data_IF_747431843848
#
_entry.id   IF_747431843848
#
_cell.length_a   1.000
_cell.length_b   1.000
_cell.length_c   1.000
_cell.angle_alpha   90.00
_cell.angle_beta   90.00
_cell.angle_gamma   90.00
#
_symmetry.space_group_name_H-M   'P 1'
#
loop_
_entity.id
_entity.type
_entity.pdbx_description
1 polymer ?
#
# COMPACT_ATOMS: atom_id res chain seq x y z
N UNK A 1 -42.28 11.23 -36.20
CA UNK A 1 -42.05 10.65 -34.81
C UNK A 1 -41.36 9.77 -34.31
N UNK A 2 -40.44 9.58 -34.18
CA UNK A 2 -39.34 8.02 -34.14
C UNK A 2 -39.15 8.25 -32.72
N UNK A 3 -39.34 7.44 -32.04
CA UNK A 3 -38.72 7.37 -30.67
C UNK A 3 -37.64 6.28 -30.49
N UNK A 4 -36.30 6.73 -30.17
CA UNK A 4 -34.84 5.98 -30.11
C UNK A 4 -34.94 5.77 -29.08
N UNK A 5 -35.24 4.43 -28.66
CA UNK A 5 -34.88 3.90 -26.78
C UNK A 5 -33.54 3.82 -27.09
N UNK A 6 -33.23 4.13 -25.81
CA UNK A 6 -31.65 4.03 -25.13
C UNK A 6 -31.37 3.09 -24.38
N UNK A 7 -31.28 1.32 -25.13
CA UNK A 7 -30.56 0.86 -24.24
C UNK A 7 -29.66 0.74 -23.41
N UNK A 8 -29.52 0.89 -22.20
CA UNK A 8 -28.49 1.16 -21.02
C UNK A 8 -27.78 0.17 -21.18
N UNK A 9 -26.39 -0.39 -21.51
CA UNK A 9 -25.44 -1.32 -21.19
C UNK A 9 -25.45 -1.44 -19.70
N UNK A 10 -25.93 -1.84 -18.78
CA UNK A 10 -25.41 -2.23 -17.59
C UNK A 10 -24.12 -3.18 -17.31
N UNK A 11 -23.47 -2.26 -17.22
CA UNK A 11 -21.73 -2.81 -17.33
C UNK A 11 -21.63 -3.86 -16.10
N UNK A 12 -21.23 -4.95 -16.81
CA UNK A 12 -20.95 -6.11 -15.73
C UNK A 12 -19.61 -5.65 -14.77
N UNK A 13 -20.23 -5.36 -13.79
CA UNK A 13 -19.26 -4.89 -12.20
C UNK A 13 -18.28 -5.50 -11.79
N UNK A 14 -17.18 -5.01 -11.58
CA UNK A 14 -15.88 -6.04 -11.33
C UNK A 14 -16.66 -6.63 -9.75
N UNK A 15 -16.46 -7.74 -10.03
CA UNK A 15 -16.64 -8.43 -8.62
C UNK A 15 -16.03 -8.37 -7.37
N UNK A 16 -17.25 -8.32 -6.09
CA UNK A 16 -15.91 -8.56 -4.79
C UNK A 16 -14.48 -8.83 -4.90
N UNK A 17 -14.64 -9.92 -5.29
CA UNK A 17 -13.13 -10.67 -5.41
C UNK A 17 -12.51 -10.02 -6.31
N UNK A 18 -12.51 -9.54 -7.75
CA UNK A 18 -11.60 -8.71 -8.44
C UNK A 18 -11.32 -7.50 -7.51
N UNK A 19 -11.84 -6.92 -7.19
CA UNK A 19 -11.48 -5.52 -5.99
C UNK A 19 -10.70 -6.12 -4.63
N UNK A 20 -11.16 -6.89 -4.10
CA UNK A 20 -10.37 -6.97 -2.39
C UNK A 20 -9.61 -8.49 -2.62
N UNK A 21 -9.56 -9.17 -3.53
CA UNK A 21 -9.02 -10.16 -3.70
C UNK A 21 -9.67 -11.78 -3.31
N UNK A 22 -9.01 -13.01 -2.92
CA UNK A 22 -8.93 -14.22 -2.87
C UNK A 22 -9.11 -14.18 -1.27
N UNK A 23 -10.56 -14.77 -0.65
CA UNK A 23 -10.77 -14.86 -0.07
C UNK A 23 -9.32 -15.35 0.95
N UNK A 24 -9.01 -15.04 2.56
CA UNK A 24 -8.11 -15.57 3.17
C UNK A 24 -8.64 -16.85 4.15
N UNK A 25 -9.92 -17.04 4.00
CA UNK A 25 -10.31 -18.04 4.90
C UNK A 25 -9.99 -19.58 3.91
N UNK A 26 -9.97 -19.65 2.59
CA UNK A 26 -9.81 -20.50 1.88
C UNK A 26 -8.08 -20.70 1.40
N UNK A 27 -7.35 -21.77 1.57
CA UNK A 27 -5.86 -22.17 1.00
C UNK A 27 -5.69 -21.62 -0.58
N UNK A 28 -4.77 -20.65 -0.87
CA UNK A 28 -4.53 -20.05 -1.94
C UNK A 28 -3.39 -21.12 -2.66
N UNK A 29 -3.02 -21.89 -3.35
CA UNK A 29 -2.29 -22.55 -3.63
C UNK A 29 -2.05 -22.01 -5.01
N UNK A 30 -0.70 -22.10 -5.18
CA UNK A 30 0.28 -21.40 -5.69
C UNK A 30 0.01 -19.94 -6.48
N UNK A 31 -0.17 -18.78 -4.70
CA UNK A 31 -0.34 -17.88 -5.10
C UNK A 31 0.98 -16.83 -5.52
N UNK A 32 0.66 -16.56 -6.19
CA UNK A 32 1.69 -15.39 -6.62
C UNK A 32 2.81 -14.72 -6.34
N UNK A 33 3.89 -14.12 -6.55
CA UNK A 33 4.44 -13.31 -5.90
C UNK A 33 4.05 -12.31 -4.89
N UNK A 34 3.88 -11.98 -4.06
CA UNK A 34 3.61 -10.89 -3.64
C UNK A 34 4.52 -9.33 -4.08
N UNK A 35 3.32 -8.54 -4.05
CA UNK A 35 3.64 -7.19 -5.15
C UNK A 35 3.86 -5.72 -3.86
N UNK A 36 4.30 -4.92 -4.11
CA UNK A 36 3.92 -4.04 -3.40
C UNK A 36 3.76 -2.87 -4.48
N UNK A 37 2.67 -1.71 -4.18
CA UNK A 37 2.50 -0.71 -4.87
C UNK A 37 1.92 0.58 -4.05
N UNK A 38 3.03 1.47 -4.37
CA UNK A 38 2.99 3.05 -3.36
C UNK A 38 2.68 4.03 -4.22
N UNK A 39 1.32 5.08 -3.99
CA UNK A 39 0.94 5.58 -4.48
C UNK A 39 1.78 7.13 -4.06
N UNK A 40 1.81 8.22 -4.43
CA UNK A 40 2.39 9.73 -4.51
C UNK A 40 1.55 10.23 -3.56
N UNK A 41 2.35 10.78 -2.56
CA UNK A 41 1.16 11.67 -1.49
C UNK A 41 -0.32 12.10 -1.70
N UNK A 42 -0.97 12.16 -1.22
CA UNK A 42 -2.50 13.09 -1.76
C UNK A 42 -2.41 14.03 -1.62
N UNK A 43 -3.02 14.64 -3.01
CA UNK A 43 -2.36 16.17 -3.49
C UNK A 43 -2.86 17.31 -2.18
N UNK A 44 -4.49 17.06 -2.11
CA UNK A 44 -4.98 17.97 -1.00
C UNK A 44 -4.28 18.24 0.23
N UNK A 45 -3.75 16.86 0.72
CA UNK A 45 -3.02 16.80 2.05
C UNK A 45 -1.59 17.27 2.14
N UNK A 46 -1.17 17.13 0.62
CA UNK A 46 0.20 17.84 0.43
C UNK A 46 0.32 19.32 0.30
N UNK A 47 -0.65 19.98 -0.16
CA UNK A 47 -0.38 21.01 -0.18
C UNK A 47 -0.72 21.96 1.09
N UNK A 48 -1.33 21.05 1.94
CA UNK A 48 -0.99 21.71 3.56
C UNK A 48 0.10 21.11 4.43
N UNK A 49 1.14 20.27 3.47
CA UNK A 49 1.89 20.06 4.63
C UNK A 49 2.28 18.52 4.82
N UNK A 50 1.26 17.93 4.75
CA UNK A 50 0.59 16.61 5.64
C UNK A 50 1.17 15.45 3.98
N UNK A 51 1.84 14.89 4.60
CA UNK A 51 2.12 13.63 3.78
C UNK A 51 1.26 12.64 3.73
N UNK A 52 0.13 12.38 3.03
CA UNK A 52 -0.41 10.66 3.67
C UNK A 52 -0.29 10.04 1.92
N UNK A 53 0.45 8.76 2.29
CA UNK A 53 0.79 7.57 1.50
C UNK A 53 -0.05 6.75 1.23
N UNK A 54 -1.00 6.33 0.52
CA UNK A 54 -1.70 5.25 -0.05
C UNK A 54 -0.78 4.44 -0.76
N UNK A 55 -0.83 2.72 -0.02
CA UNK A 55 -0.09 1.67 -0.35
C UNK A 55 -0.78 0.68 -0.70
N UNK A 56 -0.53 -0.51 -1.35
CA UNK A 56 -1.27 -1.87 -1.45
C UNK A 56 -0.57 -2.65 -1.79
N UNK A 57 -0.89 -4.19 -1.29
CA UNK A 57 -0.12 -5.37 -1.40
C UNK A 57 -0.80 -6.27 -2.57
N UNK A 58 -0.55 -7.25 -3.15
CA UNK A 58 -0.96 -8.31 -4.03
C UNK A 58 -0.39 -9.33 -3.35
N UNK A 59 -1.50 -10.57 -3.25
CA UNK A 59 -0.62 -11.89 -2.60
C UNK A 59 -0.06 -11.63 -1.36
N UNK A 60 -0.12 -11.15 -0.16
CA UNK A 60 0.61 -10.76 0.70
C UNK A 60 -0.60 -10.11 1.68
N UNK A 61 -0.32 -10.37 3.22
CA UNK A 61 -1.63 -9.65 3.98
C UNK A 61 -0.51 -9.20 5.02
N UNK A 62 -1.02 -7.85 4.97
CA UNK A 62 -0.27 -7.06 6.13
C UNK A 62 -0.94 -6.72 7.67
N UNK A 63 -0.35 -8.08 8.50
CA UNK A 63 -1.04 -7.88 9.59
C UNK A 63 0.30 -7.53 10.89
N UNK A 64 -0.46 -7.13 11.99
CA UNK A 64 0.84 -7.55 13.14
C UNK A 64 1.13 -8.60 13.46
N UNK A 65 1.56 -9.53 12.74
CA UNK A 65 2.50 -10.59 13.62
C UNK A 65 3.58 -10.85 12.46
N UNK A 66 4.39 -11.57 13.90
CA UNK A 66 5.66 -11.33 13.48
C UNK A 66 6.88 -12.35 13.87
N UNK A 67 8.06 -12.88 13.47
CA UNK A 67 8.82 -13.76 13.57
C UNK A 67 8.89 -14.94 12.94
N UNK A 68 9.85 -16.05 13.04
CA UNK A 68 9.56 -17.06 12.01
C UNK A 68 8.42 -18.19 12.49
N UNK A 69 8.15 -18.09 13.59
CA UNK A 69 6.46 -18.66 13.10
C UNK A 69 5.21 -18.52 12.75
N UNK A 70 5.23 -17.10 11.87
CA UNK A 70 4.39 -16.64 11.45
C UNK A 70 4.61 -17.28 10.31
N UNK A 71 5.28 -17.68 9.67
CA UNK A 71 5.74 -18.25 8.20
C UNK A 71 4.89 -19.44 8.03
N UNK A 72 4.98 -20.43 9.69
CA UNK A 72 4.22 -21.33 9.75
C UNK A 72 2.60 -21.88 9.34
N UNK A 73 1.96 -19.74 10.07
CA UNK A 73 1.18 -19.84 9.65
C UNK A 73 0.09 -19.89 8.26
N UNK A 74 1.34 -18.35 7.72
CA UNK A 74 1.55 -18.63 6.44
C UNK A 74 2.16 -17.60 5.55
N UNK A 75 2.86 -18.26 4.49
CA UNK A 75 4.15 -17.54 3.75
C UNK A 75 3.72 -16.02 2.94
N UNK A 76 2.27 -15.39 3.45
CA UNK A 76 1.90 -14.82 3.06
C UNK A 76 0.85 -13.56 3.52
N UNK A 77 2.22 -13.54 4.83
CA UNK A 77 1.77 -12.56 5.95
C UNK A 77 2.89 -11.34 5.49
N UNK A 78 2.91 -10.35 6.28
CA UNK A 78 4.46 -9.49 6.35
C UNK A 78 3.67 -7.67 6.62
N UNK A 79 4.94 -7.11 6.29
CA UNK A 79 4.40 -5.70 6.97
C UNK A 79 5.39 -5.02 6.06
N UNK A 80 5.42 -3.60 6.28
CA UNK A 80 6.12 -2.94 5.66
C UNK A 80 7.26 -1.79 6.64
N UNK A 81 8.37 -1.70 6.06
CA UNK A 81 9.20 -0.82 6.58
C UNK A 81 9.20 0.49 5.88
N UNK A 82 9.22 1.92 6.55
CA UNK A 82 9.09 3.17 6.24
C UNK A 82 10.30 3.91 6.98
N UNK A 83 11.24 4.47 5.51
CA UNK A 83 12.37 5.18 5.60
C UNK A 83 12.03 6.08 5.38
N UNK A 84 12.50 7.34 6.02
CA UNK A 84 12.49 8.92 5.42
C UNK A 84 13.61 9.47 5.25
N UNK A 85 13.50 9.97 3.93
CA UNK A 85 15.27 10.75 3.26
C UNK A 85 15.98 10.18 4.27
N UNK A 86 16.70 8.67 3.78
CA UNK A 86 17.42 7.68 3.87
C UNK A 86 18.27 7.61 5.52
N UNK A 87 17.04 8.13 6.27
CA UNK A 87 17.29 8.00 7.89
C UNK A 87 17.79 6.61 8.24
N UNK A 88 19.04 6.88 9.35
CA UNK A 88 19.14 5.57 9.89
C UNK A 88 18.54 4.41 10.62
N UNK A 89 17.36 4.99 10.31
CA UNK A 89 15.94 4.50 11.23
C UNK A 89 14.73 4.30 10.56
N UNK A 90 14.10 3.38 10.51
CA UNK A 90 12.72 2.62 10.18
C UNK A 90 11.94 2.94 10.97
N UNK A 91 10.82 2.98 10.30
CA UNK A 91 9.40 2.33 11.27
C UNK A 91 8.71 1.40 10.17
N UNK A 92 7.78 0.80 11.18
CA UNK A 92 6.70 -0.45 10.94
C UNK A 92 5.34 0.75 10.42
N UNK A 93 4.89 -0.36 9.21
CA UNK A 93 3.40 -0.48 9.48
C UNK A 93 3.29 -1.81 9.19
N UNK A 94 1.84 -2.09 9.71
CA UNK A 94 1.39 -3.63 9.98
C UNK A 94 0.06 -3.70 9.59
N UNK A 95 -0.71 -2.47 9.15
CA UNK A 95 -2.33 -2.11 9.42
C UNK A 95 -2.43 -2.74 7.74
N UNK A 96 -1.64 -2.01 7.41
CA UNK A 96 -2.32 -2.05 5.56
C UNK A 96 -3.32 -0.53 5.45
N UNK A 97 -3.13 0.28 6.47
CA UNK A 97 -3.54 1.24 6.04
C UNK A 97 -2.49 2.76 5.59
N UNK A 98 -3.39 3.88 5.48
CA UNK A 98 -2.06 5.04 4.81
C UNK A 98 -0.96 5.35 5.86
N UNK A 99 -0.10 5.62 5.40
CA UNK A 99 1.08 6.02 5.64
C UNK A 99 1.53 7.62 6.11
N UNK A 100 1.35 7.49 7.15
CA UNK A 100 1.26 9.04 7.89
C UNK A 100 2.74 9.58 7.85
N UNK A 101 3.48 10.70 6.98
CA UNK A 101 4.20 11.57 7.58
C UNK A 101 3.79 13.21 7.69
N UNK A 102 4.05 13.60 9.19
CA UNK A 102 3.85 14.91 9.21
C UNK A 102 5.04 15.30 9.78
N UNK A 103 5.33 17.01 9.79
CA UNK A 103 6.06 17.48 10.35
C UNK A 103 7.59 17.83 8.91
N UNK A 104 7.58 17.20 8.32
CA UNK A 104 8.62 17.91 7.08
C UNK A 104 8.90 19.36 6.99
N UNK A 105 10.07 19.66 6.80
CA UNK A 105 10.19 21.36 6.47
C UNK A 105 9.96 21.17 5.00
N UNK A 106 9.20 22.60 4.74
CA UNK A 106 9.46 22.51 3.17
C UNK A 106 10.69 22.52 2.29
N UNK A 107 10.31 21.74 1.16
CA UNK A 107 11.67 21.06 0.69
C UNK A 107 11.60 19.75 -0.26
N UNK A 108 12.08 19.33 -1.16
CA UNK A 108 11.90 17.83 -1.66
C UNK A 108 12.76 16.82 -0.90
N UNK A 109 11.78 15.88 -0.48
CA UNK A 109 11.93 14.66 0.34
C UNK A 109 11.19 13.23 -0.42
N UNK A 110 12.25 12.00 0.14
CA UNK A 110 11.66 10.87 -0.22
C UNK A 110 11.19 9.91 0.89
N UNK A 111 10.22 8.74 0.13
CA UNK A 111 9.94 7.84 1.52
C UNK A 111 10.39 6.54 0.63
N UNK A 112 11.04 5.86 1.14
CA UNK A 112 11.28 4.45 0.70
C UNK A 112 9.77 3.72 1.65
N UNK A 113 9.43 2.71 1.35
CA UNK A 113 8.88 1.80 1.79
C UNK A 113 8.86 0.35 1.06
N UNK A 114 9.24 -0.81 2.14
CA UNK A 114 9.91 -1.90 1.87
C UNK A 114 9.04 -3.00 2.42
N UNK A 115 8.18 -3.73 1.78
CA UNK A 115 7.59 -4.86 1.84
C UNK A 115 8.90 -6.27 2.70
N UNK A 116 7.96 -6.56 3.54
CA UNK A 116 8.91 -7.70 4.50
C UNK A 116 7.81 -8.70 4.98
N UNK A 117 8.59 -9.81 4.97
CA UNK A 117 7.95 -10.88 5.97
C UNK A 117 8.18 -10.79 6.82
N UNK A 118 7.42 -11.46 7.87
CA UNK A 118 7.26 -11.80 9.30
C UNK A 118 8.73 -11.61 9.91
N UNK A 119 9.86 -12.25 9.72
CA UNK A 119 11.10 -12.20 9.90
C UNK A 119 12.26 -11.08 9.78
N UNK A 120 11.55 -10.13 8.88
CA UNK A 120 12.14 -8.88 7.99
C UNK A 120 12.64 -8.42 7.10
N UNK A 121 12.88 -9.88 6.38
CA UNK A 121 13.21 -10.02 5.46
C UNK A 121 12.77 -9.32 4.22
N UNK A 122 13.20 -8.32 3.58
CA UNK A 122 12.86 -7.60 2.44
C UNK A 122 12.57 -8.03 1.20
N UNK A 123 11.35 -8.02 0.50
CA UNK A 123 11.10 -8.68 -0.35
C UNK A 123 11.07 -8.50 -1.75
N UNK A 124 10.99 -6.70 -1.35
CA UNK A 124 10.87 -5.81 -2.57
C UNK A 124 10.20 -4.44 -2.05
N UNK A 125 10.35 -3.40 -3.02
CA UNK A 125 10.45 -1.84 -2.08
C UNK A 125 10.34 -0.79 -3.77
N UNK A 126 9.32 0.49 -3.08
CA UNK A 126 8.95 1.07 -4.12
C UNK A 126 9.20 2.82 -3.07
N UNK A 127 9.99 3.69 -4.04
CA UNK A 127 10.86 5.10 -3.66
C UNK A 127 9.48 5.89 -3.75
N UNK A 128 9.00 6.59 -3.39
CA UNK A 128 8.00 8.07 -3.74
C UNK A 128 8.65 9.11 -3.12
N UNK A 129 8.89 10.22 -4.57
CA UNK A 129 9.78 11.72 -4.06
C UNK A 129 8.38 12.25 -4.56
N UNK A 130 8.58 13.43 -3.51
CA UNK A 130 7.57 14.57 -3.24
C UNK A 130 8.23 15.65 -2.81
N UNK A 131 7.62 17.25 -3.02
CA UNK A 131 7.67 17.82 -2.61
C UNK A 131 6.73 18.92 -1.46
N UNK A 132 7.20 18.61 -0.48
CA UNK A 132 6.35 20.05 0.75
C UNK A 132 6.46 21.25 0.28
N UNK A 133 5.16 21.80 0.21
CA UNK A 133 5.34 23.54 0.06
C UNK A 133 5.90 24.19 1.39
N UNK A 134 6.13 25.46 1.10
CA UNK A 134 6.07 26.55 1.79
C UNK A 134 4.65 26.50 2.92
N UNK A 135 5.02 26.65 4.22
CA UNK A 135 4.11 26.93 4.91
C UNK A 135 3.70 28.84 4.92
N UNK A 136 2.15 28.39 5.02
CA UNK A 136 1.84 29.74 4.19
C UNK A 136 1.99 30.87 5.75
#
# INVERSE_FOLDING_TARGET
MTITAFATTAGQGQSVRDVIGPSPLVAIENEPPAKLFVDPPLPEQLAKGLVFIQYRTENLRVVPVFGAGALDVSPRIGHVHITVDDAPWHFVDATGETIIVVGLPPGRHRVLVELADPTHRVMGSQTVRFEVPPRN
#
